data_IF_465239985801
#
_entry.id   IF_465239985801
#
_cell.length_a   1.000
_cell.length_b   1.000
_cell.length_c   1.000
_cell.angle_alpha   90.00
_cell.angle_beta   90.00
_cell.angle_gamma   90.00
#
_symmetry.space_group_name_H-M   'P 1'
#
loop_
_entity.id
_entity.type
_entity.pdbx_description
1 polymer ?
#
# COMPACT_ATOMS: atom_id res chain seq x y z
N UNK A 1 -16.56 -23.43 57.96
CA UNK A 1 -17.47 -23.33 56.50
C UNK A 1 -17.22 -22.45 55.86
N UNK A 2 -15.76 -21.40 55.86
CA UNK A 2 -15.91 -19.94 55.62
C UNK A 2 -14.78 -20.68 54.44
N UNK A 3 -13.90 -21.37 54.41
CA UNK A 3 -13.35 -21.70 53.63
C UNK A 3 -13.45 -22.24 52.14
N UNK A 4 -14.52 -22.67 51.83
CA UNK A 4 -15.01 -23.92 51.13
C UNK A 4 -15.56 -22.54 49.90
N UNK A 5 -16.16 -21.56 50.89
CA UNK A 5 -16.84 -20.38 49.91
C UNK A 5 -16.29 -19.25 49.27
N UNK A 6 -14.77 -18.94 50.20
CA UNK A 6 -13.72 -18.32 49.66
C UNK A 6 -13.31 -18.75 47.91
N UNK A 7 -13.13 -20.26 47.93
CA UNK A 7 -12.95 -21.01 46.98
C UNK A 7 -13.88 -21.40 45.78
N UNK A 8 -14.94 -21.22 46.12
CA UNK A 8 -15.62 -21.03 45.09
C UNK A 8 -15.63 -20.01 44.56
N UNK A 9 -15.97 -18.59 45.02
CA UNK A 9 -15.82 -17.30 44.53
C UNK A 9 -14.35 -17.38 43.89
N UNK A 10 -13.84 -17.84 43.98
CA UNK A 10 -12.50 -17.58 43.58
C UNK A 10 -12.19 -18.41 41.90
N UNK A 11 -13.00 -19.47 41.94
CA UNK A 11 -12.99 -20.34 41.06
C UNK A 11 -13.92 -19.95 40.42
N UNK A 12 -14.71 -19.35 40.24
CA UNK A 12 -16.05 -18.56 39.90
C UNK A 12 -15.45 -17.74 38.93
N UNK A 13 -14.65 -16.66 39.81
CA UNK A 13 -13.85 -15.40 38.87
C UNK A 13 -13.02 -16.31 38.02
N UNK A 14 -12.37 -16.92 37.81
CA UNK A 14 -11.14 -17.46 36.99
C UNK A 14 -11.92 -18.20 35.77
N UNK A 15 -13.25 -18.58 36.02
CA UNK A 15 -13.85 -19.22 35.27
C UNK A 15 -14.77 -18.33 34.34
N UNK A 16 -14.85 -17.15 34.63
CA UNK A 16 -15.41 -15.57 33.72
C UNK A 16 -14.20 -15.20 33.20
N UNK A 17 -12.79 -15.63 33.28
CA UNK A 17 -11.80 -14.86 32.81
C UNK A 17 -11.47 -15.59 31.56
N UNK A 18 -12.29 -17.00 31.44
CA UNK A 18 -12.14 -17.90 30.17
C UNK A 18 -12.93 -17.84 28.70
N UNK A 19 -13.08 -15.92 28.39
CA UNK A 19 -13.17 -15.94 27.23
C UNK A 19 -12.80 -16.81 26.47
N UNK A 20 -13.72 -18.01 25.72
CA UNK A 20 -13.20 -18.48 24.48
C UNK A 20 -13.22 -17.46 23.27
N UNK A 21 -11.94 -16.53 22.79
CA UNK A 21 -11.85 -15.77 22.08
C UNK A 21 -11.62 -17.21 20.75
N UNK A 22 -13.23 -17.16 19.67
CA UNK A 22 -13.23 -17.84 18.78
C UNK A 22 -12.32 -17.49 17.94
N UNK A 23 -11.15 -17.80 17.56
CA UNK A 23 -10.04 -17.32 16.52
C UNK A 23 -10.76 -17.39 15.75
N UNK A 24 -10.68 -16.47 14.39
CA UNK A 24 -10.80 -16.52 13.13
C UNK A 24 -9.57 -16.89 12.77
N UNK A 25 -9.68 -17.93 10.88
CA UNK A 25 -8.44 -18.12 10.64
C UNK A 25 -9.02 -17.59 9.16
N UNK A 26 -7.74 -16.53 8.38
CA UNK A 26 -7.94 -15.89 7.29
C UNK A 26 -7.71 -16.98 6.40
N UNK A 27 -7.08 -18.23 6.52
CA UNK A 27 -7.39 -19.23 5.52
C UNK A 27 -8.44 -19.78 5.00
N UNK A 28 -8.95 -20.19 6.18
CA UNK A 28 -10.42 -20.45 5.90
C UNK A 28 -11.68 -19.60 5.64
N UNK A 29 -11.55 -18.83 6.48
CA UNK A 29 -12.24 -17.06 5.40
C UNK A 29 -12.30 -16.98 4.15
N UNK A 30 -10.85 -16.99 3.40
CA UNK A 30 -10.45 -17.05 2.34
C UNK A 30 -10.63 -18.04 1.30
N UNK A 31 -10.88 -19.32 1.75
CA UNK A 31 -11.16 -20.35 1.03
C UNK A 31 -12.82 -20.25 0.44
N UNK A 32 -13.39 -19.46 0.98
CA UNK A 32 -14.92 -19.73 0.41
C UNK A 32 -14.88 -18.58 -0.27
N UNK A 33 -13.54 -17.84 -1.02
CA UNK A 33 -14.25 -17.19 -2.12
C UNK A 33 -13.01 -17.31 -3.46
N UNK A 34 -13.18 -17.67 -4.47
CA UNK A 34 -12.24 -18.89 -5.36
C UNK A 34 -11.48 -17.44 -6.30
N UNK A 35 -11.73 -16.39 -5.99
CA UNK A 35 -11.26 -15.32 -6.47
C UNK A 35 -9.92 -15.10 -5.96
N UNK A 36 -9.83 -15.19 -4.60
CA UNK A 36 -8.58 -14.89 -3.40
C UNK A 36 -7.63 -16.08 -3.49
N UNK A 37 -7.84 -17.04 -4.33
CA UNK A 37 -6.92 -18.47 -4.54
C UNK A 37 -5.59 -17.98 -3.69
N UNK A 38 -5.43 -17.57 -5.25
CA UNK A 38 -3.59 -16.68 -5.16
C UNK A 38 -3.06 -15.87 -4.08
N UNK A 39 -3.91 -14.83 -3.61
CA UNK A 39 -3.71 -14.22 -2.56
C UNK A 39 -3.77 -15.13 -1.32
N UNK A 40 -4.73 -16.38 -1.09
CA UNK A 40 -4.19 -17.10 -0.06
C UNK A 40 -3.28 -17.79 0.08
N UNK A 41 -3.05 -18.73 -1.04
CA UNK A 41 -1.83 -19.17 -1.24
C UNK A 41 0.10 -18.38 -0.86
N UNK A 42 -0.42 -16.94 -0.97
CA UNK A 42 0.74 -16.52 -1.05
C UNK A 42 1.04 -16.03 0.49
N UNK A 43 -0.31 -15.67 1.21
CA UNK A 43 -0.18 -15.63 2.36
C UNK A 43 0.52 -16.84 3.66
N UNK A 44 0.04 -18.15 2.50
CA UNK A 44 0.15 -19.39 3.46
C UNK A 44 2.39 -19.62 3.24
N UNK A 45 2.91 -19.40 1.70
CA UNK A 45 3.96 -19.56 1.63
C UNK A 45 5.03 -18.29 1.84
N UNK A 46 4.29 -16.95 2.25
CA UNK A 46 4.85 -16.23 3.08
C UNK A 46 5.22 -16.36 4.33
N UNK A 47 4.30 -17.30 5.10
CA UNK A 47 3.75 -17.41 6.45
C UNK A 47 3.49 -16.47 7.29
N UNK A 48 2.64 -15.51 6.69
CA UNK A 48 1.90 -14.65 6.98
C UNK A 48 0.68 -14.80 7.94
N UNK A 49 0.18 -15.97 7.52
CA UNK A 49 -0.89 -16.73 8.05
C UNK A 49 -1.41 -16.50 10.08
N UNK A 50 0.16 -17.19 10.31
CA UNK A 50 0.51 -17.35 11.52
C UNK A 50 0.57 -15.71 12.80
N UNK A 51 0.90 -14.90 12.15
CA UNK A 51 0.62 -13.45 11.92
C UNK A 51 -0.62 -12.50 11.99
N UNK A 52 -1.21 -13.08 10.96
CA UNK A 52 -2.69 -12.47 10.83
C UNK A 52 -3.44 -13.45 12.07
N UNK A 53 -3.83 -14.65 11.94
CA UNK A 53 -4.53 -15.40 12.90
C UNK A 53 -4.18 -15.28 14.51
N UNK A 54 -2.79 -14.64 14.91
CA UNK A 54 -2.35 -14.21 16.35
C UNK A 54 -2.96 -13.09 17.04
N UNK A 55 -3.41 -12.26 16.10
CA UNK A 55 -3.97 -10.73 16.09
C UNK A 55 -5.07 -11.05 16.93
N UNK A 56 -6.11 -9.84 17.35
CA UNK A 56 -7.20 -9.86 18.11
C UNK A 56 -7.82 -9.27 17.34
N UNK A 57 -7.53 -8.11 16.22
CA UNK A 57 -7.97 -7.66 15.23
C UNK A 57 -6.93 -7.53 13.44
N UNK A 58 -7.61 -7.43 12.75
CA UNK A 58 -7.18 -7.42 11.77
C UNK A 58 -8.05 -6.84 10.49
N UNK A 59 -7.54 -5.96 8.98
CA UNK A 59 -8.02 -6.04 8.22
C UNK A 59 -7.42 -6.09 7.11
N UNK A 60 -7.47 -6.89 6.14
CA UNK A 60 -6.93 -7.63 4.93
C UNK A 60 -7.35 -6.96 3.79
N UNK A 61 -6.69 -6.36 2.73
CA UNK A 61 -6.73 -5.87 1.81
C UNK A 61 -6.32 -6.90 0.89
N UNK A 62 -7.51 -7.59 0.67
CA UNK A 62 -7.07 -8.83 -0.60
C UNK A 62 -7.13 -8.27 -2.04
N UNK A 63 -6.55 -8.88 -3.07
CA UNK A 63 -6.34 -8.80 -4.39
C UNK A 63 -6.52 -9.59 -4.99
N UNK A 64 -7.72 -9.64 -5.95
CA UNK A 64 -8.43 -10.55 -7.00
C UNK A 64 -7.11 -11.59 -7.74
N UNK A 65 -7.28 -12.25 -8.15
CA UNK A 65 -5.90 -13.44 -8.91
C UNK A 65 -5.55 -12.61 -10.14
N UNK A 66 -6.09 -11.76 -10.52
CA UNK A 66 -5.69 -11.35 -11.76
C UNK A 66 -4.56 -9.96 -11.78
N UNK A 67 -5.29 -9.53 -10.37
CA UNK A 67 -4.01 -8.67 -9.90
C UNK A 67 -3.05 -9.17 -9.20
N UNK A 68 -3.25 -10.33 -8.64
CA UNK A 68 -2.07 -11.09 -7.84
C UNK A 68 -0.87 -11.19 -8.82
N UNK A 69 -1.42 -11.50 -9.88
CA UNK A 69 -1.11 -12.14 -10.63
C UNK A 69 0.56 -11.49 -11.79
N UNK A 70 0.41 -9.89 -11.10
CA UNK A 70 1.27 -9.17 -11.34
C UNK A 70 1.87 -9.18 -10.40
N UNK A 71 1.96 -9.69 -9.48
CA UNK A 71 3.27 -8.98 -8.56
C UNK A 71 3.59 -11.13 -8.23
N UNK A 72 3.43 -12.13 -9.04
CA UNK A 72 4.02 -12.92 -8.96
C UNK A 72 5.12 -13.49 -9.61
N UNK A 73 5.88 -12.84 -10.11
CA UNK A 73 6.63 -12.38 -11.00
C UNK A 73 8.23 -11.66 -10.00
N UNK A 74 7.76 -11.47 -9.06
CA UNK A 74 8.87 -10.31 -8.05
C UNK A 74 9.34 -11.68 -7.19
N UNK A 75 10.35 -11.32 -6.61
CA UNK A 75 11.32 -12.69 -5.27
C UNK A 75 10.10 -12.71 -4.16
N UNK A 76 10.57 -13.64 -3.56
CA UNK A 76 9.36 -14.14 -2.30
C UNK A 76 9.58 -13.09 -1.23
N UNK A 77 11.12 -12.57 -1.26
CA UNK A 77 10.87 -11.29 -0.03
C UNK A 77 9.80 -9.66 -0.12
N UNK A 78 10.04 -9.51 -1.62
CA UNK A 78 9.57 -8.58 -2.22
C UNK A 78 7.80 -9.17 -1.99
N UNK A 79 7.21 -10.26 -2.51
CA UNK A 79 6.11 -10.51 -2.35
C UNK A 79 5.83 -10.47 -0.87
N UNK A 80 6.49 -11.17 0.01
CA UNK A 80 6.10 -10.86 1.73
C UNK A 80 6.16 -9.62 2.14
N UNK A 81 6.91 -8.59 1.44
CA UNK A 81 6.80 -7.41 2.02
C UNK A 81 4.96 -6.56 1.45
N UNK A 82 5.23 -6.64 0.19
CA UNK A 82 3.43 -6.22 -0.34
C UNK A 82 2.78 -7.33 0.21
N UNK A 83 2.76 -8.35 0.85
CA UNK A 83 1.46 -9.27 1.49
C UNK A 83 0.83 -8.68 2.75
N UNK A 84 2.41 -8.34 3.21
CA UNK A 84 2.48 -7.60 4.87
C UNK A 84 2.04 -6.23 5.02
N UNK A 85 2.11 -5.32 3.62
CA UNK A 85 1.71 -4.00 3.13
C UNK A 85 -0.08 -4.08 3.55
N UNK A 86 -0.35 -4.99 2.76
CA UNK A 86 -2.03 -5.22 2.83
C UNK A 86 -2.70 -5.88 3.83
N UNK A 87 -2.02 -5.86 4.63
CA UNK A 87 -2.68 -6.49 6.03
C UNK A 87 -2.33 -5.17 7.11
N UNK A 88 -3.30 -4.74 7.51
CA UNK A 88 -3.25 -3.62 8.81
C UNK A 88 -3.79 -4.55 9.84
N UNK A 89 -2.84 -3.86 10.75
CA UNK A 89 -3.36 -4.46 12.54
C UNK A 89 -4.43 -4.09 13.16
N UNK A 90 -5.17 -2.98 12.57
CA UNK A 90 -6.31 -2.53 13.13
C UNK A 90 -7.86 -2.88 12.44
N UNK A 91 -8.67 -3.00 12.90
CA UNK A 91 -10.43 -3.13 12.52
C UNK A 91 -10.43 -1.87 12.06
N UNK A 92 -10.37 -2.07 10.52
CA UNK A 92 -11.77 -0.79 9.92
C UNK A 92 -13.34 -1.24 8.98
N UNK A 93 -13.58 -0.78 9.45
CA UNK A 93 -15.21 -0.44 8.52
C UNK A 93 -15.61 0.44 7.62
N UNK A 94 -16.43 0.32 6.79
CA UNK A 94 -16.58 1.35 6.13
C UNK A 94 -17.14 3.23 6.56
N UNK A 95 -16.98 3.01 7.85
CA UNK A 95 -17.49 3.92 8.51
C UNK A 95 -16.02 5.15 8.46
N UNK A 96 -15.02 3.76 9.26
CA UNK A 96 -13.80 4.42 9.83
C UNK A 96 -13.11 4.65 8.88
N UNK A 97 -13.29 4.25 7.66
CA UNK A 97 -12.57 4.55 6.35
C UNK A 97 -12.89 6.15 5.52
N UNK A 98 -14.30 6.74 6.14
CA UNK A 98 -14.76 8.24 5.68
C UNK A 98 -14.27 8.82 7.03
N UNK A 99 -13.59 8.40 8.46
CA UNK A 99 -13.52 8.95 9.61
C UNK A 99 -11.61 8.99 9.27
N UNK A 100 -11.05 8.29 9.25
CA UNK A 100 -9.58 7.96 8.50
C UNK A 100 -9.32 8.90 7.60
N UNK A 101 -9.95 8.50 6.38
CA UNK A 101 -10.06 9.94 5.19
C UNK A 101 -10.09 11.28 5.46
N UNK A 102 -10.88 11.75 6.23
CA UNK A 102 -10.99 13.06 6.60
C UNK A 102 -10.02 13.76 7.49
N UNK A 103 -9.02 12.63 8.47
CA UNK A 103 -7.92 12.69 9.08
C UNK A 103 -6.69 12.44 8.78
N UNK A 104 -6.69 11.79 7.61
CA UNK A 104 -4.94 11.80 6.65
C UNK A 104 -4.11 11.03 7.78
N UNK A 105 -4.54 10.26 8.66
CA UNK A 105 -3.93 9.41 10.11
C UNK A 105 -3.45 8.10 9.14
N UNK A 106 -2.02 8.01 9.53
CA UNK A 106 -1.14 7.04 9.24
C UNK A 106 -1.86 5.43 9.60
N UNK A 107 -2.22 4.81 8.59
CA UNK A 107 -2.48 3.53 9.37
C UNK A 107 -1.39 2.11 9.21
N UNK A 108 -1.31 1.52 10.54
CA UNK A 108 -0.36 0.40 10.62
C UNK A 108 -0.47 -0.77 10.01
N UNK A 109 0.22 -1.25 9.38
CA UNK A 109 0.19 -2.46 8.49
C UNK A 109 0.95 -3.76 9.12
N UNK A 110 0.96 -4.89 8.96
CA UNK A 110 1.71 -5.84 9.33
C UNK A 110 3.45 -5.90 9.05
N UNK A 111 4.05 -5.05 8.09
CA UNK A 111 5.41 -5.10 7.42
C UNK A 111 5.79 -3.88 8.96
N UNK A 112 5.27 -2.96 9.18
CA UNK A 112 5.69 -2.44 10.21
C UNK A 112 5.76 -3.11 11.44
N UNK A 113 4.62 -3.41 12.20
CA UNK A 113 4.43 -4.38 13.06
C UNK A 113 5.62 -5.63 13.14
N UNK A 114 5.86 -6.05 12.16
CA UNK A 114 7.31 -6.72 12.15
C UNK A 114 8.95 -6.91 12.28
N UNK A 115 8.48 -5.28 12.36
CA UNK A 115 10.05 -4.47 12.95
C UNK A 115 11.18 -4.64 11.68
N UNK A 116 10.43 -4.88 11.02
CA UNK A 116 11.51 -5.03 8.98
C UNK A 116 11.03 -3.70 9.17
N UNK A 117 9.89 -2.85 8.32
CA UNK A 117 9.87 -1.92 7.86
C UNK A 117 10.88 -1.01 8.52
N UNK A 118 11.45 0.28 7.68
CA UNK A 118 12.01 1.26 7.29
C UNK A 118 11.53 2.85 7.36
N UNK A 119 11.45 3.32 7.88
CA UNK A 119 10.67 4.92 8.21
C UNK A 119 9.47 4.81 8.13
N UNK A 120 8.48 5.24 6.80
CA UNK A 120 7.33 5.05 6.51
C UNK A 120 6.60 3.74 5.78
N UNK A 121 7.42 2.99 5.48
CA UNK A 121 7.31 1.78 4.29
C UNK A 121 5.93 1.13 5.31
N UNK A 122 6.18 0.87 6.24
CA UNK A 122 4.51 0.26 6.80
C UNK A 122 3.37 0.60 7.19
N UNK A 123 3.37 2.23 6.70
CA UNK A 123 2.34 2.60 7.09
C UNK A 123 1.39 2.72 5.31
N UNK A 124 0.01 3.14 5.21
CA UNK A 124 -0.68 3.36 4.40
C UNK A 124 -1.58 4.82 4.47
N UNK A 125 -1.80 5.49 3.98
CA UNK A 125 -2.48 6.35 3.91
C UNK A 125 -4.27 5.90 3.11
N UNK A 126 -5.20 6.84 3.52
CA UNK A 126 -6.77 6.82 3.45
C UNK A 126 -6.93 7.87 2.26
N UNK A 127 -7.67 8.28 1.59
CA UNK A 127 -8.25 9.62 1.48
C UNK A 127 -9.86 9.03 0.54
N UNK A 128 -11.01 10.31 1.25
CA UNK A 128 -12.12 9.71 0.10
C UNK A 128 -11.71 10.93 -0.88
N UNK A 129 -12.22 10.40 -2.26
CA UNK A 129 -11.45 10.74 -3.55
C UNK A 129 -12.74 11.70 -4.24
N UNK A 130 -12.82 12.41 -5.48
CA UNK A 130 -13.77 13.11 -5.82
C UNK A 130 -15.08 12.56 -5.99
N UNK A 131 -15.76 11.06 -5.91
CA UNK A 131 -16.57 11.02 -6.14
C UNK A 131 -16.94 9.87 -4.89
N UNK A 132 -16.66 10.15 -3.55
CA UNK A 132 -16.63 9.73 -2.20
C UNK A 132 -15.89 8.04 -2.13
N UNK A 133 -15.64 7.59 -3.01
CA UNK A 133 -14.83 6.15 -3.34
C UNK A 133 -13.74 6.47 -1.92
N UNK A 134 -13.40 5.58 -1.62
CA UNK A 134 -12.07 5.66 -0.83
C UNK A 134 -11.03 4.55 -1.47
N UNK A 135 -9.49 5.58 -1.38
CA UNK A 135 -8.72 4.76 -2.22
C UNK A 135 -7.84 4.89 -1.36
N UNK A 136 -6.71 4.34 -1.33
CA UNK A 136 -5.34 4.20 -0.45
C UNK A 136 -3.82 4.41 -1.10
N UNK A 137 -3.11 4.39 -0.36
CA UNK A 137 -1.16 4.88 -0.69
C UNK A 137 -0.49 4.59 0.18
N UNK A 138 0.29 4.18 -0.32
CA UNK A 138 1.71 3.64 0.76
C UNK A 138 1.97 5.15 1.28
N UNK A 139 2.70 5.19 2.44
CA UNK A 139 3.58 6.35 2.72
C UNK A 139 4.42 6.41 2.98
N UNK A 140 5.72 5.65 2.09
CA UNK A 140 6.86 5.49 1.40
C UNK A 140 6.52 6.25 0.03
N UNK A 141 5.82 6.71 -0.43
CA UNK A 141 5.36 7.26 -1.15
C UNK A 141 5.87 9.05 -1.41
N UNK A 142 6.58 9.89 -2.20
CA UNK A 142 6.14 11.29 -1.86
C UNK A 142 5.20 11.97 -1.43
N UNK A 143 5.12 13.04 -0.74
CA UNK A 143 3.91 13.76 0.15
C UNK A 143 2.88 13.24 -0.91
N UNK A 144 2.85 14.18 -1.91
CA UNK A 144 1.98 14.50 -3.06
C UNK A 144 1.40 13.23 -3.89
N UNK A 145 1.86 12.29 -3.81
CA UNK A 145 1.47 10.93 -4.54
C UNK A 145 0.37 11.05 -4.62
N UNK A 146 -0.35 10.78 -5.77
CA UNK A 146 -1.75 10.34 -5.82
C UNK A 146 -1.88 9.07 -4.98
N UNK A 147 -3.62 8.85 -4.71
CA UNK A 147 -4.37 7.64 -4.32
C UNK A 147 -4.58 6.97 -5.15
N UNK A 148 -3.92 6.01 -6.21
CA UNK A 148 -4.17 5.12 -6.94
C UNK A 148 -4.97 3.81 -6.69
N UNK A 149 -4.74 2.88 -5.53
CA UNK A 149 -5.48 2.08 -5.11
C UNK A 149 -6.56 2.03 -4.60
N UNK A 150 -7.36 1.71 -4.74
CA UNK A 150 -9.19 1.73 -4.71
C UNK A 150 -10.05 -0.04 -4.13
N UNK A 151 -10.33 1.22 -3.11
CA UNK A 151 -11.42 0.37 -2.40
C UNK A 151 -12.50 -0.51 -3.80
N UNK A 152 -12.59 -1.26 -3.75
CA UNK A 152 -13.78 -2.23 -5.15
C UNK A 152 -14.39 -2.70 -3.94
N UNK A 153 -14.61 -3.89 -3.19
CA UNK A 153 -15.91 -3.81 -2.40
C UNK A 153 -14.90 -4.39 -0.83
N UNK A 154 -16.38 -4.52 -0.46
CA UNK A 154 -16.40 -5.40 1.11
C UNK A 154 -16.81 -6.61 0.82
N UNK A 155 -15.76 -7.65 1.24
CA UNK A 155 -15.86 -9.31 0.90
C UNK A 155 -16.62 -9.97 2.12
N UNK A 156 -16.21 -9.59 3.22
CA UNK A 156 -16.52 -10.04 4.55
C UNK A 156 -15.96 -9.37 5.59
N UNK A 157 -16.90 -9.48 6.82
CA UNK A 157 -16.06 -8.57 8.25
C UNK A 157 -16.87 -9.05 9.37
N UNK A 158 -16.43 -9.33 10.27
CA UNK A 158 -16.86 -9.41 11.68
C UNK A 158 -16.64 -8.10 12.29
N UNK A 159 -17.78 -7.38 13.01
CA UNK A 159 -17.38 -6.15 13.85
C UNK A 159 -16.47 -6.50 14.85
N UNK A 160 -15.33 -5.31 15.20
CA UNK A 160 -14.37 -5.48 16.24
C UNK A 160 -13.81 -6.91 15.66
N UNK A 161 -13.06 -7.62 14.77
CA UNK A 161 -12.77 -8.92 15.25
C UNK A 161 -11.61 -8.58 13.77
N UNK A 162 -12.42 -8.74 12.76
CA UNK A 162 -11.54 -8.74 11.20
C UNK A 162 -12.65 -8.15 9.99
N UNK A 163 -11.94 -7.75 9.12
CA UNK A 163 -12.46 -7.03 7.78
C UNK A 163 -11.57 -7.36 6.78
N UNK A 164 -12.51 -8.07 5.60
CA UNK A 164 -11.43 -8.08 4.23
C UNK A 164 -12.34 -7.38 3.41
N UNK A 165 -11.60 -6.65 2.62
CA UNK A 165 -11.64 -5.57 1.35
C UNK A 165 -11.69 -5.86 -0.11
N UNK A 166 -11.32 -5.93 -0.61
CA UNK A 166 -11.05 -6.06 -2.14
C UNK A 166 -10.59 -4.76 -2.45
N UNK A 167 -9.03 -4.60 -3.02
CA UNK A 167 -8.22 -3.43 -3.53
C UNK A 167 -8.06 -3.15 -5.01
N UNK A 168 -8.11 -2.28 -5.65
CA UNK A 168 -7.86 -2.78 -7.34
C UNK A 168 -6.46 -3.00 -7.86
N UNK A 169 -5.11 -2.31 -6.82
CA UNK A 169 -3.88 -2.80 -7.24
C UNK A 169 -3.56 -3.33 -5.86
N UNK A 170 -2.00 -3.67 -6.19
CA UNK A 170 -1.02 -3.96 -4.87
C UNK A 170 -0.98 -2.47 -4.69
N UNK A 171 -0.52 -2.33 -2.75
CA UNK A 171 -0.12 -1.23 -2.12
C UNK A 171 1.43 -1.59 -2.38
N UNK A 172 2.28 -0.87 -3.42
CA UNK A 172 3.49 -1.19 -3.20
C UNK A 172 4.55 0.03 -1.98
N UNK A 173 4.85 -0.99 -0.88
CA UNK A 173 5.82 -0.14 0.22
C UNK A 173 7.31 -0.29 -0.89
N UNK A 174 8.11 0.36 -1.09
CA UNK A 174 9.07 0.46 -1.87
C UNK A 174 10.08 -0.72 -1.30
N UNK A 175 10.51 -1.28 -1.54
CA UNK A 175 10.95 -2.36 -1.05
C UNK A 175 12.37 -1.99 -0.07
N UNK A 176 12.86 -2.38 1.23
CA UNK A 176 13.96 -1.82 1.82
C UNK A 176 15.01 -2.24 1.04
N UNK A 177 15.75 -0.99 0.46
CA UNK A 177 17.13 -1.74 -0.18
C UNK A 177 17.94 -2.20 0.59
N UNK A 178 18.14 -3.25 0.22
CA UNK A 178 18.84 -3.72 -0.09
C UNK A 178 20.21 -2.99 -1.31
N UNK A 179 20.77 -1.91 -0.21
CA UNK A 179 21.84 -1.27 -1.25
C UNK A 179 22.42 -1.71 -2.52
N UNK A 180 22.07 -0.35 -3.31
CA UNK A 180 22.61 -0.28 -4.35
C UNK A 180 21.96 -0.63 -5.83
N UNK A 181 20.98 0.57 -6.38
CA UNK A 181 21.15 0.92 -7.85
C UNK A 181 20.51 -0.34 -8.64
N UNK A 182 19.10 0.17 -8.58
CA UNK A 182 18.76 -0.14 -10.02
C UNK A 182 17.30 0.66 -10.49
N UNK A 183 17.51 2.02 -10.87
CA UNK A 183 16.89 3.09 -11.50
C UNK A 183 16.39 2.12 -12.64
N UNK A 184 15.11 1.66 -12.66
CA UNK A 184 15.00 0.93 -14.70
C UNK A 184 14.57 2.36 -15.26
N UNK A 185 15.69 2.55 -15.94
CA UNK A 185 15.97 3.67 -16.68
C UNK A 185 14.49 3.24 -17.95
N UNK A 186 14.42 4.45 -17.72
CA UNK A 186 13.32 5.10 -18.84
C UNK A 186 14.20 4.71 -20.30
N UNK A 187 14.34 3.98 -20.87
CA UNK A 187 15.24 3.78 -21.93
C UNK A 187 15.03 2.32 -23.35
N UNK A 188 14.17 2.02 -23.27
CA UNK A 188 13.37 2.00 -24.43
C UNK A 188 12.60 2.06 -25.31
N UNK A 189 12.85 3.77 -25.85
CA UNK A 189 12.18 3.70 -27.22
C UNK A 189 12.74 3.62 -28.25
N UNK A 190 12.46 3.44 -29.37
CA UNK A 190 12.70 2.96 -30.66
C UNK A 190 14.47 2.73 -30.78
N UNK A 191 14.70 1.28 -31.38
CA UNK A 191 15.25 1.28 -32.36
C UNK A 191 15.17 -0.04 -32.93
N UNK A 192 14.68 -0.52 -34.65
CA UNK A 192 15.29 -1.38 -35.16
C UNK A 192 13.77 -1.82 -36.35
N UNK A 193 14.04 -1.76 -37.60
CA UNK A 193 15.08 -1.64 -38.73
C UNK A 193 14.27 -1.00 -40.07
N UNK A 194 15.12 -0.70 -40.83
CA UNK A 194 15.77 -1.33 -41.87
C UNK A 194 16.45 -0.23 -42.73
N UNK A 195 17.44 -0.06 -42.93
CA UNK A 195 18.83 0.13 -43.89
C UNK A 195 18.45 0.42 -45.66
N UNK A 196 20.08 0.62 -46.40
CA UNK A 196 20.14 1.45 -47.06
C UNK A 196 20.33 1.69 -48.44
N UNK A 197 20.71 2.99 -49.25
CA UNK A 197 21.18 3.64 -50.08
C UNK A 197 21.75 4.79 -50.88
N UNK A 198 23.35 4.44 -50.89
CA UNK A 198 23.87 5.54 -52.16
C UNK A 198 24.16 7.36 -51.71
N UNK A 199 24.95 7.85 -51.88
CA UNK A 199 26.10 8.03 -52.11
C UNK A 199 25.56 10.34 -52.91
N UNK A 200 26.16 11.13 -52.31
CA UNK A 200 27.16 11.63 -52.92
C UNK A 200 27.74 13.26 -52.56
N UNK A 201 28.78 13.53 -52.12
CA UNK A 201 29.46 14.90 -52.91
C UNK A 201 28.79 16.30 -52.54
N UNK A 202 29.47 16.91 -51.80
CA UNK A 202 29.66 18.28 -51.14
C UNK A 202 29.02 19.62 -52.75
N UNK A 203 29.60 20.68 -52.37
CA UNK A 203 29.65 21.28 -51.33
C UNK A 203 28.59 23.23 -50.99
N UNK A 204 29.08 23.97 -49.65
CA UNK A 204 28.63 25.13 -49.92
C UNK A 204 28.80 26.27 -50.81
N UNK A 205 28.66 27.52 -50.50
CA UNK A 205 28.49 28.42 -49.57
C UNK A 205 27.33 29.27 -49.49
N UNK A 206 27.73 30.43 -48.54
CA UNK A 206 26.09 31.11 -47.85
C UNK A 206 26.49 32.68 -48.63
N UNK A 207 25.11 33.60 -48.03
CA UNK A 207 24.73 34.56 -47.20
C UNK A 207 23.34 34.99 -47.31
N UNK A 208 23.04 35.85 -46.31
CA UNK A 208 22.41 37.03 -45.54
C UNK A 208 20.93 36.86 -45.70
N UNK A 209 20.29 37.57 -44.43
CA UNK A 209 19.75 38.22 -44.27
C UNK A 209 19.11 38.70 -42.53
N UNK A 210 19.65 39.12 -41.60
CA UNK A 210 19.15 40.37 -40.40
C UNK A 210 17.53 40.58 -39.99
N UNK A 211 17.68 40.47 -38.60
CA UNK A 211 16.99 41.48 -37.97
C UNK A 211 15.76 41.03 -37.49
N UNK A 212 15.95 41.04 -35.65
CA UNK A 212 15.19 42.25 -35.17
C UNK A 212 15.69 41.54 -33.39
N UNK A 213 15.88 42.72 -32.78
CA UNK A 213 16.30 43.38 -31.56
C UNK A 213 14.82 43.06 -30.76
N UNK A 214 14.21 42.62 -29.48
CA UNK A 214 13.30 43.15 -28.96
C UNK A 214 13.76 42.97 -27.64
N UNK A 215 14.14 43.93 -26.40
CA UNK A 215 14.80 44.81 -24.97
C UNK A 215 13.63 43.96 -24.40
N UNK A 216 14.67 43.46 -23.55
CA UNK A 216 14.15 43.45 -21.80
C UNK A 216 13.11 43.99 -21.22
N UNK A 217 12.01 44.29 -20.57
CA UNK A 217 11.94 45.12 -18.67
C UNK A 217 11.53 43.96 -17.89
N UNK A 218 11.83 43.57 -17.03
CA UNK A 218 11.32 43.71 -15.27
C UNK A 218 10.28 43.61 -14.35
N UNK A 219 10.45 42.69 -13.46
CA UNK A 219 10.04 42.92 -12.40
C UNK A 219 9.73 41.23 -11.52
N UNK A 220 10.77 42.03 -10.43
CA UNK A 220 10.99 41.16 -9.63
C UNK A 220 10.91 41.54 -8.49
N UNK A 221 10.72 41.93 -7.02
CA UNK A 221 10.99 41.63 -5.32
C UNK A 221 9.47 42.43 -4.91
N UNK A 222 9.10 41.59 -3.92
CA UNK A 222 8.14 41.93 -2.94
C UNK A 222 8.56 40.93 -1.82
N UNK A 223 9.08 42.12 -0.68
CA UNK A 223 9.39 41.92 0.29
C UNK A 223 8.59 42.10 1.41
N UNK A 224 7.98 41.45 2.21
CA UNK A 224 7.04 41.57 3.31
C UNK A 224 7.55 41.35 4.51
N UNK A 225 7.75 42.55 5.29
CA UNK A 225 8.51 42.52 7.01
C UNK A 225 8.07 43.50 7.75
N UNK A 226 7.91 43.36 8.66
CA UNK A 226 7.31 44.11 9.85
C UNK A 226 5.65 44.83 10.03
N UNK A 227 4.98 44.24 10.82
CA UNK A 227 5.07 44.32 12.75
C UNK A 227 4.31 45.22 12.66
N UNK A 228 3.30 45.67 13.30
CA UNK A 228 2.59 46.19 14.75
C UNK A 228 1.40 45.84 14.85
#
# INVERSE_FOLDING_TARGET
MNCIKSSLVFLAVVLALTSTTEGFDITKILNQYPEFALFNKYLTETKLVDQINSRSTVTVLVLDDNTMATVAGNTSDVIKVIMSTQVLVNYYDEKKWVEVGATHEPMENLFQSSGAAMDNHGYIYVAVVEEGEIAFRSASTANNAAYDVYLVKTVVKEPDVYSIFEVSKPIESAPPTLNGSTTLDASMRSNAADSPGASALAPAPAPSSSCRLSVTFIAALSLFMLAF
#
